data_IF_468797283948
#
_entry.id   IF_468797283948
#
_cell.length_a   1.000
_cell.length_b   1.000
_cell.length_c   1.000
_cell.angle_alpha   90.00
_cell.angle_beta   90.00
_cell.angle_gamma   90.00
#
_symmetry.space_group_name_H-M   'P 1'
#
loop_
_entity.id
_entity.type
_entity.pdbx_description
1 polymer ?
2 water ?
#
# COMPACT_ATOMS: atom_id res chain seq x y z
N UNK A 1 -4.33 -17.71 18.52
CA UNK A 1 -3.80 -17.48 17.15
C UNK A 1 -4.20 -16.09 16.64
N UNK A 2 -5.32 -15.57 17.14
CA UNK A 2 -5.85 -14.29 16.66
C UNK A 2 -4.82 -13.19 16.70
N UNK A 3 -4.12 -13.06 17.83
CA UNK A 3 -3.18 -11.98 18.00
C UNK A 3 -2.05 -12.11 17.00
N UNK A 4 -1.64 -13.34 16.73
CA UNK A 4 -0.57 -13.60 15.76
C UNK A 4 -1.01 -13.21 14.35
N UNK A 5 -2.23 -13.57 13.99
CA UNK A 5 -2.75 -13.23 12.67
C UNK A 5 -2.77 -11.72 12.48
N UNK A 6 -3.25 -11.01 13.49
CA UNK A 6 -3.37 -9.57 13.37
C UNK A 6 -2.00 -8.92 13.28
N UNK A 7 -1.05 -9.45 14.04
CA UNK A 7 0.32 -8.95 14.04
C UNK A 7 0.97 -9.15 12.68
N UNK A 8 0.86 -10.37 12.14
CA UNK A 8 1.47 -10.70 10.86
C UNK A 8 0.94 -9.79 9.76
N UNK A 9 -0.35 -9.53 9.84
CA UNK A 9 -1.03 -8.72 8.85
C UNK A 9 -0.50 -7.28 8.89
N UNK A 10 -0.39 -6.69 10.09
CA UNK A 10 0.18 -5.36 10.20
C UNK A 10 1.62 -5.34 9.66
N UNK A 11 2.42 -6.33 10.03
CA UNK A 11 3.78 -6.38 9.55
C UNK A 11 3.90 -6.53 8.03
N UNK A 12 3.08 -7.41 7.44
CA UNK A 12 3.14 -7.60 6.00
C UNK A 12 2.67 -6.34 5.25
N UNK A 13 1.65 -5.66 5.77
CA UNK A 13 1.14 -4.44 5.13
C UNK A 13 2.17 -3.33 5.25
N UNK A 14 2.77 -3.18 6.42
CA UNK A 14 3.79 -2.17 6.59
C UNK A 14 4.93 -2.46 5.62
N UNK A 15 5.27 -3.75 5.50
CA UNK A 15 6.28 -4.20 4.54
C UNK A 15 5.94 -3.80 3.10
N UNK A 16 4.67 -3.98 2.71
CA UNK A 16 4.22 -3.64 1.34
C UNK A 16 4.34 -2.15 1.05
N UNK A 17 4.00 -1.33 2.04
CA UNK A 17 4.00 0.12 1.88
C UNK A 17 5.45 0.63 1.73
N UNK A 18 6.34 0.07 2.54
CA UNK A 18 7.76 0.41 2.48
C UNK A 18 8.39 -0.01 1.15
N UNK A 19 8.00 -1.18 0.65
CA UNK A 19 8.46 -1.68 -0.65
C UNK A 19 8.01 -0.75 -1.77
N UNK A 20 6.75 -0.30 -1.71
CA UNK A 20 6.24 0.69 -2.64
C UNK A 20 7.10 1.95 -2.65
N UNK A 21 7.39 2.49 -1.47
CA UNK A 21 8.22 3.70 -1.39
C UNK A 21 9.60 3.43 -1.99
N UNK A 22 10.20 2.30 -1.62
CA UNK A 22 11.48 1.88 -2.22
C UNK A 22 11.38 1.90 -3.73
N UNK A 23 10.39 1.21 -4.27
CA UNK A 23 10.26 1.08 -5.72
C UNK A 23 10.02 2.44 -6.38
N UNK A 24 9.19 3.28 -5.76
CA UNK A 24 8.89 4.57 -6.37
C UNK A 24 10.13 5.48 -6.43
N UNK A 25 11.02 5.36 -5.45
CA UNK A 25 12.24 6.16 -5.40
C UNK A 25 13.13 5.90 -6.62
N UNK A 26 12.97 4.74 -7.26
CA UNK A 26 13.70 4.45 -8.49
C UNK A 26 13.12 5.17 -9.72
N UNK A 27 11.85 5.58 -9.65
CA UNK A 27 11.19 6.23 -10.79
C UNK A 27 11.39 7.74 -10.73
N UNK A 28 12.21 8.26 -11.63
CA UNK A 28 12.55 9.69 -11.60
C UNK A 28 13.02 10.24 -12.94
N UNK A 29 12.86 11.56 -13.07
CA UNK A 29 13.12 12.26 -14.32
C UNK A 29 14.60 12.48 -14.60
N UNK A 30 15.42 12.43 -13.54
CA UNK A 30 16.82 12.81 -13.66
C UNK A 30 17.05 14.31 -13.74
N UNK A 31 16.03 15.10 -13.46
CA UNK A 31 16.21 16.54 -13.28
C UNK A 31 15.43 17.41 -14.24
N UNK A 32 14.49 16.82 -14.96
CA UNK A 32 13.74 17.60 -15.92
C UNK A 32 12.96 16.73 -16.87
N UNK A 33 12.05 17.35 -17.61
CA UNK A 33 11.28 16.66 -18.64
C UNK A 33 10.06 17.42 -19.16
N UNK A 34 9.71 17.17 -20.42
CA UNK A 34 8.46 17.66 -20.94
C UNK A 34 7.30 17.09 -20.13
N UNK A 35 6.12 17.71 -20.24
CA UNK A 35 4.94 17.19 -19.56
C UNK A 35 4.67 15.75 -19.98
N UNK A 36 4.80 15.48 -21.27
CA UNK A 36 4.45 14.16 -21.79
C UNK A 36 5.38 13.11 -21.20
N UNK A 37 6.68 13.44 -21.20
CA UNK A 37 7.68 12.51 -20.68
C UNK A 37 7.55 12.27 -19.17
N UNK A 38 7.12 13.29 -18.43
CA UNK A 38 6.91 13.15 -17.01
C UNK A 38 5.65 12.28 -16.73
N UNK A 39 4.67 12.37 -17.62
CA UNK A 39 3.44 11.57 -17.55
C UNK A 39 3.73 10.10 -17.81
N UNK A 40 4.72 9.82 -18.66
CA UNK A 40 5.16 8.43 -18.84
C UNK A 40 5.57 7.84 -17.50
N UNK A 41 6.27 8.61 -16.68
CA UNK A 41 6.71 8.12 -15.38
C UNK A 41 5.55 7.99 -14.43
N UNK A 42 4.61 8.94 -14.49
CA UNK A 42 3.39 8.87 -13.67
C UNK A 42 2.59 7.58 -13.92
N UNK A 43 2.53 7.13 -15.18
CA UNK A 43 1.78 5.92 -15.48
C UNK A 43 2.47 4.72 -14.81
N UNK A 44 3.79 4.71 -14.79
CA UNK A 44 4.50 3.63 -14.13
C UNK A 44 4.22 3.58 -12.63
N UNK A 45 4.33 4.70 -11.94
CA UNK A 45 4.09 4.69 -10.50
C UNK A 45 2.61 4.41 -10.16
N UNK A 46 1.69 4.79 -11.05
CA UNK A 46 0.28 4.46 -10.83
C UNK A 46 0.07 2.96 -10.81
N UNK A 47 0.76 2.28 -11.74
CA UNK A 47 0.78 0.82 -11.81
C UNK A 47 1.33 0.21 -10.54
N UNK A 48 2.43 0.74 -10.05
CA UNK A 48 3.05 0.22 -8.84
C UNK A 48 2.15 0.41 -7.62
N UNK A 49 1.51 1.57 -7.54
CA UNK A 49 0.61 1.87 -6.41
C UNK A 49 -0.50 0.83 -6.38
N UNK A 50 -1.08 0.53 -7.54
CA UNK A 50 -2.13 -0.48 -7.59
C UNK A 50 -1.58 -1.86 -7.21
N UNK A 51 -0.37 -2.19 -7.65
CA UNK A 51 0.30 -3.36 -7.12
C UNK A 51 0.33 -3.37 -5.61
N UNK A 52 0.71 -2.25 -4.99
CA UNK A 52 0.71 -2.17 -3.50
C UNK A 52 -0.67 -2.44 -2.90
N UNK A 53 -1.69 -1.82 -3.48
CA UNK A 53 -3.07 -2.04 -3.06
C UNK A 53 -3.49 -3.50 -3.15
N UNK A 54 -3.17 -4.13 -4.27
CA UNK A 54 -3.44 -5.56 -4.45
C UNK A 54 -2.75 -6.36 -3.33
N UNK A 55 -1.48 -6.06 -3.05
CA UNK A 55 -0.72 -6.80 -2.04
C UNK A 55 -1.37 -6.68 -0.66
N UNK A 56 -1.71 -5.45 -0.30
CA UNK A 56 -2.34 -5.16 0.96
C UNK A 56 -3.69 -5.88 1.07
N UNK A 57 -4.49 -5.83 0.01
CA UNK A 57 -5.79 -6.49 0.02
C UNK A 57 -5.66 -8.03 0.09
N UNK A 58 -4.63 -8.56 -0.58
CA UNK A 58 -4.34 -9.99 -0.51
C UNK A 58 -4.00 -10.41 0.92
N UNK A 59 -3.13 -9.64 1.56
CA UNK A 59 -2.81 -9.84 2.97
C UNK A 59 -4.07 -9.83 3.83
N UNK A 60 -4.92 -8.82 3.67
CA UNK A 60 -6.15 -8.78 4.46
C UNK A 60 -7.03 -10.03 4.27
N UNK A 61 -7.07 -10.52 3.04
CA UNK A 61 -7.90 -11.65 2.70
C UNK A 61 -7.35 -12.91 3.34
N UNK A 62 -6.05 -13.13 3.21
CA UNK A 62 -5.42 -14.28 3.84
C UNK A 62 -5.77 -14.25 5.33
N UNK A 63 -5.61 -13.08 5.95
CA UNK A 63 -5.89 -12.89 7.38
C UNK A 63 -7.33 -13.26 7.76
N UNK A 64 -8.29 -12.74 7.00
CA UNK A 64 -9.69 -13.03 7.26
C UNK A 64 -9.94 -14.53 7.17
N UNK A 65 -9.33 -15.17 6.18
CA UNK A 65 -9.54 -16.60 5.97
C UNK A 65 -8.90 -17.42 7.09
N UNK A 66 -7.74 -16.98 7.56
CA UNK A 66 -7.10 -17.58 8.75
C UNK A 66 -7.94 -17.41 10.01
N UNK A 67 -8.60 -16.26 10.11
CA UNK A 67 -9.50 -15.98 11.22
C UNK A 67 -10.71 -16.89 11.17
N UNK A 68 -11.37 -16.94 10.01
CA UNK A 68 -12.52 -17.82 9.85
C UNK A 68 -12.18 -19.29 10.15
N UNK A 69 -10.99 -19.73 9.78
CA UNK A 69 -10.57 -21.11 10.00
C UNK A 69 -10.58 -21.48 11.49
N UNK A 70 -10.38 -20.49 12.36
CA UNK A 70 -10.45 -20.67 13.82
C UNK A 70 -11.84 -21.04 14.32
N UNK A 71 -12.85 -20.76 13.50
CA UNK A 71 -14.22 -21.13 13.79
C UNK A 71 -14.36 -22.58 14.23
N UNK A 72 -13.64 -23.48 13.57
CA UNK A 72 -13.69 -24.90 13.88
C UNK A 72 -13.30 -25.20 15.34
N UNK A 73 -12.65 -24.24 16.00
CA UNK A 73 -12.19 -24.40 17.39
C UNK A 73 -13.19 -23.80 18.36
N UNK A 74 -13.88 -24.66 19.11
CA UNK A 74 -14.94 -24.20 20.00
C UNK A 74 -14.39 -23.32 21.13
N UNK A 75 -13.10 -23.44 21.43
CA UNK A 75 -12.44 -22.59 22.43
C UNK A 75 -12.31 -21.13 21.99
N UNK A 76 -12.25 -20.90 20.68
CA UNK A 76 -12.15 -19.55 20.14
C UNK A 76 -13.52 -18.87 20.14
N UNK A 77 -13.63 -17.69 20.75
CA UNK A 77 -14.92 -16.99 20.82
C UNK A 77 -15.30 -16.35 19.48
N UNK A 78 -16.55 -16.53 19.07
CA UNK A 78 -17.11 -15.83 17.90
C UNK A 78 -16.89 -14.31 17.97
N UNK A 79 -16.97 -13.73 19.16
CA UNK A 79 -16.88 -12.29 19.26
C UNK A 79 -15.44 -11.84 19.05
N UNK A 80 -14.48 -12.68 19.41
CA UNK A 80 -13.07 -12.35 19.19
C UNK A 80 -12.75 -12.41 17.70
N UNK A 81 -13.39 -13.33 17.01
CA UNK A 81 -13.19 -13.48 15.58
C UNK A 81 -13.78 -12.29 14.85
N UNK A 82 -14.99 -11.93 15.28
CA UNK A 82 -15.69 -10.80 14.75
C UNK A 82 -14.89 -9.51 14.94
N UNK A 83 -14.35 -9.32 16.14
CA UNK A 83 -13.53 -8.14 16.43
C UNK A 83 -12.30 -8.11 15.58
N UNK A 84 -11.61 -9.26 15.50
CA UNK A 84 -10.39 -9.39 14.70
C UNK A 84 -10.63 -9.08 13.21
N UNK A 85 -11.75 -9.54 12.64
CA UNK A 85 -12.06 -9.22 11.25
C UNK A 85 -12.27 -7.72 11.06
N UNK A 86 -12.92 -7.09 12.03
CA UNK A 86 -13.10 -5.64 12.00
C UNK A 86 -11.72 -4.95 12.04
N UNK A 87 -10.80 -5.45 12.88
CA UNK A 87 -9.44 -4.87 12.94
C UNK A 87 -8.63 -5.01 11.61
N UNK A 88 -8.75 -6.17 10.98
CA UNK A 88 -8.11 -6.40 9.71
C UNK A 88 -8.61 -5.40 8.67
N UNK A 89 -9.91 -5.17 8.64
CA UNK A 89 -10.54 -4.19 7.76
C UNK A 89 -9.98 -2.76 8.01
N UNK A 90 -9.83 -2.39 9.29
CA UNK A 90 -9.21 -1.11 9.67
C UNK A 90 -7.76 -1.02 9.15
N UNK A 91 -7.00 -2.10 9.30
CA UNK A 91 -5.62 -2.14 8.82
C UNK A 91 -5.52 -1.90 7.31
N UNK A 92 -6.38 -2.58 6.55
CA UNK A 92 -6.45 -2.40 5.10
C UNK A 92 -6.75 -0.95 4.77
N UNK A 93 -7.77 -0.38 5.42
CA UNK A 93 -8.16 0.99 5.19
C UNK A 93 -7.01 1.97 5.40
N UNK A 94 -6.28 1.80 6.49
CA UNK A 94 -5.15 2.67 6.81
C UNK A 94 -4.04 2.53 5.77
N UNK A 95 -3.74 1.28 5.41
CA UNK A 95 -2.69 0.97 4.46
C UNK A 95 -3.01 1.53 3.07
N UNK A 96 -4.24 1.33 2.61
CA UNK A 96 -4.66 1.89 1.31
C UNK A 96 -4.62 3.43 1.24
N UNK A 97 -5.09 4.09 2.30
CA UNK A 97 -5.00 5.54 2.44
C UNK A 97 -3.57 6.04 2.35
N UNK A 98 -2.65 5.33 2.99
CA UNK A 98 -1.24 5.70 2.94
C UNK A 98 -0.71 5.54 1.49
N UNK A 99 -1.02 4.41 0.84
CA UNK A 99 -0.58 4.17 -0.53
C UNK A 99 -1.10 5.28 -1.44
N UNK A 100 -2.36 5.66 -1.24
CA UNK A 100 -2.98 6.76 -1.99
C UNK A 100 -2.25 8.09 -1.77
N UNK A 101 -1.88 8.37 -0.53
CA UNK A 101 -1.16 9.59 -0.21
C UNK A 101 0.23 9.54 -0.81
N UNK A 102 0.86 8.38 -0.75
CA UNK A 102 2.20 8.23 -1.28
C UNK A 102 2.17 8.47 -2.78
N UNK A 103 1.13 7.97 -3.43
CA UNK A 103 1.00 8.09 -4.87
C UNK A 103 0.77 9.54 -5.25
N UNK A 104 -0.07 10.24 -4.50
CA UNK A 104 -0.38 11.63 -4.86
C UNK A 104 0.88 12.48 -4.76
N UNK A 105 1.67 12.24 -3.71
CA UNK A 105 2.91 12.99 -3.49
C UNK A 105 3.94 12.67 -4.57
N UNK A 106 4.06 11.41 -4.92
CA UNK A 106 4.97 10.98 -5.97
C UNK A 106 4.60 11.61 -7.32
N UNK A 107 3.30 11.59 -7.68
CA UNK A 107 2.87 12.19 -8.96
C UNK A 107 3.17 13.68 -9.04
N UNK A 108 2.93 14.39 -7.95
CA UNK A 108 3.21 15.82 -7.88
C UNK A 108 4.69 16.08 -8.09
N UNK A 109 5.52 15.24 -7.49
CA UNK A 109 6.95 15.37 -7.63
C UNK A 109 7.32 15.16 -9.10
N UNK A 110 6.69 14.18 -9.72
CA UNK A 110 7.05 13.86 -11.09
C UNK A 110 6.61 14.99 -12.05
N UNK A 111 5.45 15.59 -11.78
CA UNK A 111 4.82 16.50 -12.75
C UNK A 111 5.27 17.95 -12.61
N UNK A 112 5.51 18.38 -11.38
CA UNK A 112 5.75 19.80 -11.13
C UNK A 112 7.13 20.24 -11.59
N UNK A 113 7.15 21.31 -12.38
CA UNK A 113 8.36 21.86 -12.93
C UNK A 113 8.88 22.91 -11.94
N UNK A 114 10.10 22.71 -11.48
CA UNK A 114 10.70 23.60 -10.49
C UNK A 114 11.87 24.35 -11.10
N UNK A 115 12.19 25.50 -10.51
CA UNK A 115 13.19 26.40 -11.06
C UNK A 115 14.55 25.72 -11.31
N UNK A 116 14.96 24.82 -10.43
CA UNK A 116 16.26 24.15 -10.60
C UNK A 116 16.25 23.01 -11.64
N UNK A 117 15.06 22.63 -12.12
CA UNK A 117 14.95 21.62 -13.17
C UNK A 117 15.40 22.20 -14.48
N UNK A 118 15.88 21.33 -15.37
CA UNK A 118 16.13 21.70 -16.75
C UNK A 118 14.79 21.92 -17.43
N UNK A 119 14.62 23.07 -18.08
CA UNK A 119 13.33 23.39 -18.75
C UNK A 119 13.33 23.09 -20.26
N UNK A 120 12.13 22.91 -20.80
CA UNK A 120 11.95 22.45 -22.18
C UNK A 120 10.99 23.35 -22.95
#
# INVERSE_FOLDING_TARGET
MINEIKKDAQERMDKSVEALKNNLSKVRTGGGGTEERRKDLVKIVRGEAEGGRVAVRNIARDAANDLAALGKDKEVNWFDISQALWEIQKLTDVAVKKIDEVLAAKEKELMEVLEHHHHHH
#
